data_IF_020588125026
#
_entry.id   IF_020588125026
#
_cell.length_a   1.000
_cell.length_b   1.000
_cell.length_c   1.000
_cell.angle_alpha   90.00
_cell.angle_beta   90.00
_cell.angle_gamma   90.00
#
_symmetry.space_group_name_H-M   'P 1'
#
loop_
_entity.id
_entity.type
_entity.pdbx_description
1 polymer ?
#
# COMPACT_ATOMS: atom_id res chain seq x y z
N UNK A 1 -49.97 -33.54 -36.39
CA UNK A 1 -48.52 -34.01 -36.13
C UNK A 1 -48.26 -32.26 -35.96
N UNK A 2 -48.36 -32.42 -34.28
CA UNK A 2 -47.37 -31.21 -34.18
C UNK A 2 -45.80 -30.86 -34.04
N UNK A 3 -45.59 -30.24 -34.66
CA UNK A 3 -43.65 -30.24 -35.48
C UNK A 3 -43.66 -28.69 -33.53
N UNK A 4 -42.38 -29.83 -33.00
CA UNK A 4 -42.20 -28.77 -32.05
C UNK A 4 -41.65 -27.12 -32.33
N UNK A 5 -42.11 -25.84 -31.77
CA UNK A 5 -41.60 -24.78 -31.79
C UNK A 5 -40.36 -24.60 -32.00
N UNK A 6 -39.80 -24.37 -33.46
CA UNK A 6 -38.30 -23.96 -33.11
C UNK A 6 -38.10 -22.86 -32.64
N UNK A 7 -38.02 -22.67 -31.15
CA UNK A 7 -37.99 -21.53 -29.87
C UNK A 7 -37.15 -20.48 -30.72
N UNK A 8 -37.40 -19.30 -31.36
CA UNK A 8 -37.27 -18.09 -32.16
C UNK A 8 -36.38 -17.64 -32.18
N UNK A 9 -35.18 -18.00 -32.34
CA UNK A 9 -33.80 -17.41 -32.02
C UNK A 9 -33.57 -15.93 -32.75
N UNK A 10 -32.90 -15.09 -32.12
CA UNK A 10 -32.54 -14.04 -32.10
C UNK A 10 -32.30 -13.82 -33.59
N UNK A 11 -32.43 -12.92 -34.41
CA UNK A 11 -31.96 -12.64 -35.78
C UNK A 11 -30.64 -12.97 -36.09
N UNK A 12 -29.72 -13.64 -36.66
CA UNK A 12 -28.50 -13.79 -36.95
C UNK A 12 -27.63 -14.20 -35.92
N UNK A 13 -28.28 -15.27 -35.36
CA UNK A 13 -28.06 -16.67 -34.61
C UNK A 13 -28.35 -18.23 -35.35
N UNK A 14 -27.75 -18.65 -35.62
CA UNK A 14 -27.78 -20.31 -35.99
C UNK A 14 -28.26 -21.25 -34.77
N UNK A 15 -28.76 -22.30 -35.08
CA UNK A 15 -29.32 -23.20 -34.19
C UNK A 15 -27.67 -23.61 -33.38
N UNK A 16 -26.84 -24.26 -34.05
CA UNK A 16 -25.47 -24.23 -33.69
C UNK A 16 -24.97 -23.36 -32.61
N UNK A 17 -24.70 -22.10 -33.19
CA UNK A 17 -24.54 -21.30 -31.86
C UNK A 17 -25.50 -20.87 -30.80
N UNK A 18 -26.55 -21.13 -30.71
CA UNK A 18 -27.80 -20.59 -30.15
C UNK A 18 -27.22 -20.79 -28.21
N UNK A 19 -26.39 -21.58 -27.92
CA UNK A 19 -25.88 -21.03 -26.62
C UNK A 19 -24.38 -20.89 -26.15
N UNK A 20 -23.96 -20.20 -27.40
CA UNK A 20 -22.59 -19.40 -27.38
C UNK A 20 -22.48 -18.45 -26.15
N UNK A 21 -23.63 -17.76 -26.37
CA UNK A 21 -23.63 -16.57 -25.39
C UNK A 21 -23.51 -16.76 -23.83
N UNK A 22 -24.04 -17.85 -23.54
CA UNK A 22 -24.45 -18.06 -22.32
C UNK A 22 -23.30 -18.77 -21.85
N UNK A 23 -22.36 -19.70 -22.43
CA UNK A 23 -21.10 -20.44 -22.17
C UNK A 23 -20.46 -19.16 -22.09
N UNK A 24 -19.96 -18.24 -23.53
CA UNK A 24 -18.86 -17.04 -22.84
C UNK A 24 -19.41 -16.30 -21.99
N UNK A 25 -20.37 -15.85 -21.40
CA UNK A 25 -21.15 -15.13 -20.26
C UNK A 25 -20.16 -15.42 -19.16
N UNK A 26 -20.30 -17.41 -18.98
CA UNK A 26 -20.21 -18.10 -17.69
C UNK A 26 -18.61 -18.04 -17.56
N UNK A 27 -17.82 -18.49 -18.85
CA UNK A 27 -16.28 -18.33 -18.84
C UNK A 27 -15.60 -16.87 -18.39
N UNK A 28 -16.19 -15.81 -19.41
CA UNK A 28 -16.07 -14.52 -18.57
C UNK A 28 -16.33 -14.05 -17.06
N UNK A 29 -17.39 -14.70 -16.59
CA UNK A 29 -17.78 -14.05 -15.23
C UNK A 29 -16.72 -15.06 -14.14
N UNK A 30 -16.46 -16.19 -14.94
CA UNK A 30 -15.39 -17.16 -13.73
C UNK A 30 -13.76 -16.16 -14.13
N UNK A 31 -13.32 -16.14 -15.51
CA UNK A 31 -12.05 -15.22 -15.46
C UNK A 31 -12.19 -13.92 -14.35
N UNK A 32 -13.42 -13.16 -14.81
CA UNK A 32 -13.12 -12.28 -13.80
C UNK A 32 -13.15 -12.12 -12.01
N UNK A 33 -13.92 -13.51 -11.79
CA UNK A 33 -13.77 -13.65 -10.46
C UNK A 33 -12.25 -13.91 -9.94
N UNK A 34 -11.68 -15.06 -10.67
CA UNK A 34 -10.16 -15.01 -10.77
C UNK A 34 -9.19 -14.07 -10.66
N UNK A 35 -9.36 -13.20 -11.33
CA UNK A 35 -8.82 -12.17 -11.31
C UNK A 35 -9.01 -11.35 -10.56
N UNK A 36 -9.71 -10.72 -9.76
CA UNK A 36 -10.43 -10.39 -8.56
C UNK A 36 -9.85 -10.93 -7.45
N UNK A 37 -10.13 -12.30 -7.33
CA UNK A 37 -9.35 -13.01 -6.46
C UNK A 37 -7.78 -13.37 -6.45
N UNK A 38 -7.01 -12.76 -7.32
CA UNK A 38 -5.43 -12.83 -8.08
C UNK A 38 -5.27 -11.24 -7.48
N UNK A 39 -5.78 -10.52 -7.95
CA UNK A 39 -5.44 -8.87 -7.55
C UNK A 39 -5.62 -8.76 -5.77
N UNK A 40 -6.93 -9.65 -5.39
CA UNK A 40 -6.92 -9.08 -3.36
C UNK A 40 -6.36 -9.78 -2.46
N UNK A 41 -5.89 -11.30 -3.25
CA UNK A 41 -4.40 -11.67 -2.13
C UNK A 41 -3.11 -11.07 -2.68
N UNK A 42 -2.67 -10.78 -4.12
CA UNK A 42 -1.78 -10.35 -3.94
C UNK A 42 -1.18 -9.58 -3.32
N UNK A 43 -2.25 -7.78 -3.78
CA UNK A 43 -1.55 -6.88 -2.77
C UNK A 43 -1.70 -6.88 -1.23
N UNK A 44 -2.51 -7.21 -0.64
CA UNK A 44 -2.52 -7.87 1.22
C UNK A 44 -1.11 -8.61 1.26
N UNK A 45 -0.80 -9.76 0.34
CA UNK A 45 0.13 -10.29 0.92
C UNK A 45 1.74 -9.70 0.54
N UNK A 46 1.35 -9.34 -0.13
CA UNK A 46 2.60 -7.91 -0.99
C UNK A 46 3.04 -6.79 0.37
N UNK A 47 2.04 -6.08 0.77
CA UNK A 47 1.48 -5.61 1.68
C UNK A 47 2.36 -6.19 3.17
N UNK A 48 2.19 -7.36 3.48
CA UNK A 48 2.64 -7.92 4.96
C UNK A 48 4.40 -8.02 4.22
N UNK A 49 4.27 -8.76 3.28
CA UNK A 49 5.56 -9.12 2.91
C UNK A 49 6.59 -7.89 3.17
N UNK A 50 6.27 -6.65 2.62
CA UNK A 50 7.11 -5.34 2.50
C UNK A 50 7.02 -4.43 4.10
N UNK A 51 6.08 -5.39 4.84
CA UNK A 51 6.27 -4.88 6.62
C UNK A 51 4.90 -4.09 6.84
N UNK A 52 3.96 -4.06 6.04
CA UNK A 52 2.51 -3.23 6.66
C UNK A 52 1.65 -4.62 7.04
N UNK A 53 1.08 -4.14 7.91
CA UNK A 53 0.86 -3.10 9.25
C UNK A 53 1.49 -3.39 10.58
N UNK A 54 3.05 -3.20 10.55
CA UNK A 54 3.56 -3.38 11.76
C UNK A 54 3.36 -2.67 12.96
N UNK A 55 3.13 -1.06 12.05
CA UNK A 55 3.75 0.64 12.60
C UNK A 55 2.38 1.48 12.63
N UNK A 56 2.01 1.77 13.53
CA UNK A 56 1.14 3.72 12.52
C UNK A 56 1.62 4.40 12.27
N UNK A 57 1.05 5.34 11.46
CA UNK A 57 1.48 6.65 10.90
C UNK A 57 2.47 7.81 11.78
N UNK A 58 2.09 7.57 13.02
CA UNK A 58 2.56 8.31 14.07
C UNK A 58 4.28 7.50 14.27
N UNK A 59 4.01 6.60 14.37
CA UNK A 59 5.28 5.69 14.72
C UNK A 59 6.23 5.82 13.61
N UNK A 60 5.96 5.66 12.01
CA UNK A 60 6.27 6.03 11.31
C UNK A 60 7.04 7.22 11.01
N UNK A 61 6.19 7.91 11.46
CA UNK A 61 6.65 9.63 11.37
C UNK A 61 7.62 9.91 12.30
N UNK A 62 7.48 9.40 13.54
CA UNK A 62 8.70 9.54 14.78
C UNK A 62 9.77 8.84 14.08
N UNK A 63 9.76 8.09 13.58
CA UNK A 63 11.35 6.97 13.43
C UNK A 63 11.80 7.68 12.21
N UNK A 64 10.81 8.13 11.14
CA UNK A 64 11.55 8.77 10.23
C UNK A 64 12.09 10.22 10.83
N UNK A 65 11.64 10.92 11.61
CA UNK A 65 12.45 12.30 12.65
C UNK A 65 13.33 11.94 13.20
N UNK A 66 13.39 10.68 13.92
CA UNK A 66 14.48 10.21 14.59
C UNK A 66 15.97 9.86 13.70
N UNK A 67 15.39 9.26 12.71
CA UNK A 67 16.78 9.07 11.14
C UNK A 67 17.05 10.38 11.10
N UNK A 68 15.92 11.35 10.64
CA UNK A 68 16.39 12.56 9.80
C UNK A 68 17.12 13.38 10.52
N UNK A 69 16.82 13.44 11.55
CA UNK A 69 17.64 14.56 12.80
C UNK A 69 18.86 13.99 13.49
N UNK A 70 19.28 12.25 13.29
CA UNK A 70 19.94 11.79 13.78
C UNK A 70 19.93 11.98 15.61
N UNK A 71 18.54 12.22 16.02
CA UNK A 71 18.42 11.94 17.58
C UNK A 71 16.95 11.31 18.01
N UNK A 72 17.01 10.67 19.05
CA UNK A 72 16.61 9.44 19.22
C UNK A 72 15.40 9.94 20.15
N UNK A 73 15.06 11.75 20.80
CA UNK A 73 13.99 11.92 21.40
C UNK A 73 13.39 12.86 20.60
N UNK A 74 13.28 12.56 19.40
CA UNK A 74 12.01 12.89 18.25
C UNK A 74 11.27 12.58 18.05
N UNK A 75 9.99 12.89 18.47
CA UNK A 75 8.73 12.26 18.21
C UNK A 75 8.07 13.25 17.35
N UNK A 76 6.74 12.67 16.31
CA UNK A 76 6.22 13.42 15.45
C UNK A 76 4.83 13.57 16.49
N UNK A 77 4.66 14.96 16.49
CA UNK A 77 3.05 15.64 16.88
C UNK A 77 2.69 15.16 16.10
N UNK A 78 1.31 14.79 16.47
CA UNK A 78 -0.11 14.89 16.09
C UNK A 78 -1.48 15.01 17.03
N UNK A 79 -2.24 16.01 16.63
CA UNK A 79 -2.58 17.05 15.66
C UNK A 79 -0.94 17.67 15.98
N UNK A 80 -0.51 18.59 15.03
CA UNK A 80 0.21 19.47 15.15
C UNK A 80 0.04 21.02 15.33
N UNK A 81 0.84 21.71 16.28
CA UNK A 81 0.35 22.68 16.82
C UNK A 81 -0.17 23.97 16.13
N UNK A 82 -1.62 24.72 15.75
CA UNK A 82 -1.55 25.18 14.58
C UNK A 82 -0.41 26.52 14.55
N UNK A 83 -0.18 26.91 16.23
CA UNK A 83 0.83 28.26 15.77
C UNK A 83 1.82 27.77 16.90
N UNK A 84 2.92 26.71 16.35
CA UNK A 84 3.56 25.83 16.86
C UNK A 84 5.08 26.54 15.57
N UNK A 85 6.16 25.91 16.40
CA UNK A 85 7.58 26.38 15.49
C UNK A 85 7.44 25.57 14.21
N UNK A 86 7.91 25.62 13.12
CA UNK A 86 7.97 24.49 12.44
C UNK A 86 8.81 22.91 12.74
N UNK A 87 8.06 21.82 12.72
CA UNK A 87 8.28 20.53 12.98
C UNK A 87 9.72 20.34 12.68
N UNK A 88 10.34 20.66 11.46
CA UNK A 88 11.84 20.62 11.26
C UNK A 88 12.93 21.73 11.93
N UNK A 89 12.24 22.78 13.07
CA UNK A 89 13.14 23.75 13.71
C UNK A 89 13.55 23.08 14.75
N UNK A 90 13.32 21.72 15.74
CA UNK A 90 13.82 21.22 16.83
C UNK A 90 15.38 20.44 16.50
N UNK A 91 15.06 19.67 15.29
CA UNK A 91 16.15 18.53 15.40
C UNK A 91 17.16 19.36 14.18
N UNK A 92 17.25 20.44 13.91
CA UNK A 92 18.06 21.37 12.74
C UNK A 92 19.32 21.28 13.26
N UNK A 93 19.41 21.22 14.29
CA UNK A 93 21.19 21.54 15.27
C UNK A 93 21.62 20.11 15.17
N UNK A 94 20.77 18.58 15.70
CA UNK A 94 21.20 17.26 15.65
C UNK A 94 21.22 17.01 14.27
N UNK A 95 20.72 17.31 13.01
CA UNK A 95 20.80 17.02 11.52
C UNK A 95 22.27 17.20 11.35
N UNK A 96 22.50 15.77 10.40
CA UNK A 96 23.67 15.88 9.93
C UNK A 96 23.90 16.30 8.45
N UNK A 97 23.05 16.62 7.98
CA UNK A 97 22.74 16.96 6.63
C UNK A 97 23.54 18.64 6.13
N UNK A 98 23.90 18.36 4.94
CA UNK A 98 24.00 19.69 4.47
C UNK A 98 23.40 20.81 4.02
N UNK A 99 23.32 21.75 5.08
CA UNK A 99 22.27 22.67 4.60
C UNK A 99 22.55 24.24 3.60
N UNK A 100 22.20 23.89 2.43
CA UNK A 100 22.53 25.02 1.26
C UNK A 100 21.50 25.59 0.26
N UNK A 101 21.99 25.76 -0.55
CA UNK A 101 20.76 26.19 -1.96
C UNK A 101 20.26 24.56 -2.35
N UNK A 102 21.26 23.71 -2.32
CA UNK A 102 20.81 22.27 -2.17
C UNK A 102 21.11 21.80 -1.44
N UNK A 103 20.20 20.86 -0.32
CA UNK A 103 20.30 20.66 0.69
C UNK A 103 20.53 18.91 0.07
N UNK A 104 22.05 18.13 1.14
CA UNK A 104 22.28 17.24 0.57
C UNK A 104 21.54 16.07 2.30
N UNK A 105 21.18 15.24 1.85
CA UNK A 105 20.92 14.70 2.92
C UNK A 105 22.16 13.48 3.24
N UNK A 106 22.35 13.79 4.52
CA UNK A 106 23.81 12.42 5.01
C UNK A 106 23.05 11.05 5.67
N UNK A 107 21.62 11.33 5.88
CA UNK A 107 21.37 10.14 6.30
C UNK A 107 21.24 8.65 5.43
N UNK A 108 21.84 7.73 5.75
CA UNK A 108 21.42 6.43 5.11
C UNK A 108 19.82 6.35 4.11
N UNK A 109 19.50 5.63 2.84
CA UNK A 109 18.31 5.20 2.68
C UNK A 109 17.56 4.40 3.42
N UNK A 110 16.58 4.35 4.20
CA UNK A 110 15.95 3.39 4.96
C UNK A 110 15.07 2.42 4.25
N UNK A 111 15.12 1.63 4.25
CA UNK A 111 13.44 0.81 3.58
C UNK A 111 12.75 0.32 4.79
N UNK A 112 11.60 0.57 4.39
CA UNK A 112 10.07 0.09 5.50
C UNK A 112 10.80 -1.09 6.04
N UNK A 113 10.95 -1.84 5.91
CA UNK A 113 11.28 -3.21 6.60
C UNK A 113 12.46 -3.24 7.93
N UNK A 114 13.32 -2.24 7.48
CA UNK A 114 14.80 -1.81 7.95
C UNK A 114 14.22 -0.71 9.06
N UNK A 115 13.11 0.51 8.82
CA UNK A 115 12.70 1.33 9.97
C UNK A 115 12.07 0.55 11.11
N UNK A 116 11.14 -1.07 10.79
CA UNK A 116 10.51 -1.06 11.51
C UNK A 116 11.33 -2.39 12.21
N UNK A 117 12.29 -2.69 12.06
CA UNK A 117 13.90 -3.23 12.79
C UNK A 117 14.44 -2.23 13.35
N UNK A 118 14.80 -0.98 13.55
CA UNK A 118 14.85 -0.28 14.27
C UNK A 118 14.11 -0.16 15.30
N UNK A 119 12.63 -0.05 14.48
CA UNK A 119 11.77 0.91 16.05
C UNK A 119 11.57 -0.73 17.19
N UNK A 120 11.96 -1.72 16.72
CA UNK A 120 11.90 -3.20 17.21
C UNK A 120 12.98 -3.13 18.56
N UNK A 121 14.36 -2.90 17.45
CA UNK A 121 15.37 -3.22 18.47
C UNK A 121 15.80 -1.95 19.36
N UNK A 122 15.00 -0.76 19.22
CA UNK A 122 14.26 0.72 19.86
C UNK A 122 13.83 0.07 21.53
N UNK A 123 12.56 -0.48 21.06
CA UNK A 123 11.45 -1.01 21.89
C UNK A 123 12.24 -1.73 22.99
N UNK A 124 13.05 -3.09 22.14
CA UNK A 124 13.69 -4.13 23.23
C UNK A 124 14.74 -3.43 24.29
N UNK A 125 15.42 -2.42 23.87
CA UNK A 125 16.38 -1.82 24.60
C UNK A 125 15.79 -0.67 25.78
N UNK A 126 14.78 -0.54 25.45
CA UNK A 126 13.24 0.67 26.28
C UNK A 126 12.89 -0.56 27.54
N UNK A 127 12.64 -1.75 27.37
CA UNK A 127 12.07 -2.73 28.49
C UNK A 127 13.26 -3.45 29.08
#
# INVERSE_FOLDING_TARGET
MQTPEAEALPPGTTPYYARMHKWIKRATLVCLVALVLEGAFTLPFMAVYYGYPTLSLTQICSELLKTRFSDDTMECKYPYPPLGPPEGAAGKASAQDDWGIQPVPRYHRLGFRELVRIHNERLAHQG
#
